data_IF_871363444238
#
_entry.id   IF_871363444238
#
_cell.length_a   1.000
_cell.length_b   1.000
_cell.length_c   1.000
_cell.angle_alpha   90.00
_cell.angle_beta   90.00
_cell.angle_gamma   90.00
#
_symmetry.space_group_name_H-M   'P 1'
#
loop_
_entity.id
_entity.type
_entity.pdbx_description
1 polymer ?
#
# COMPACT_ATOMS: atom_id res chain seq x y z
N UNK A 1 1.53 5.34 3.81
CA UNK A 1 1.01 4.03 4.19
C UNK A 1 -0.64 4.51 5.01
N UNK A 2 -1.54 3.41 4.97
CA UNK A 2 -3.08 3.77 5.50
C UNK A 2 -3.55 2.44 6.68
N UNK A 3 -3.87 2.86 7.04
CA UNK A 3 -4.17 1.99 8.24
C UNK A 3 -5.49 2.10 8.79
N UNK A 4 -6.58 1.35 8.45
CA UNK A 4 -7.62 1.53 8.93
C UNK A 4 -8.22 1.30 10.62
N UNK A 5 -8.60 2.22 11.10
CA UNK A 5 -9.05 2.30 12.54
C UNK A 5 -10.57 2.81 13.05
N UNK A 6 -10.53 2.59 14.30
CA UNK A 6 -11.69 2.13 15.13
C UNK A 6 -12.84 3.83 14.80
N UNK A 7 -12.04 4.63 15.24
CA UNK A 7 -12.30 6.60 14.99
C UNK A 7 -11.36 7.12 15.43
N UNK A 8 -11.33 8.51 14.71
CA UNK A 8 -9.96 9.19 14.17
C UNK A 8 -9.93 10.14 15.80
N UNK A 9 -10.56 10.35 16.58
CA UNK A 9 -11.09 11.44 17.77
C UNK A 9 -11.73 12.35 17.06
N UNK A 10 -11.34 13.65 17.75
CA UNK A 10 -12.45 14.81 17.51
C UNK A 10 -11.21 15.43 16.11
N UNK A 11 -11.79 15.90 15.41
CA UNK A 11 -11.10 16.54 13.99
C UNK A 11 -10.88 18.21 14.39
N UNK A 12 -10.39 18.53 15.19
CA UNK A 12 -10.25 19.79 15.50
C UNK A 12 -9.08 20.27 14.96
N UNK A 13 -9.06 21.09 14.04
CA UNK A 13 -8.29 21.72 13.30
C UNK A 13 -7.88 21.28 12.04
N UNK A 14 -8.42 20.14 11.66
CA UNK A 14 -8.65 19.37 10.47
C UNK A 14 -9.40 19.78 9.44
N UNK A 15 -8.86 20.58 8.41
CA UNK A 15 -10.03 20.85 7.32
C UNK A 15 -10.11 20.13 6.25
N UNK A 16 -11.22 19.62 5.18
CA UNK A 16 -11.79 18.71 4.78
C UNK A 16 -10.77 18.91 3.23
N UNK A 17 -10.40 18.17 2.68
CA UNK A 17 -9.51 18.33 1.56
C UNK A 17 -10.49 18.51 0.23
N UNK A 18 -11.00 19.36 -1.00
CA UNK A 18 -11.05 19.08 -2.21
C UNK A 18 -10.76 18.07 -2.93
N UNK A 19 -11.62 17.49 -2.93
CA UNK A 19 -11.28 16.13 -4.21
C UNK A 19 -11.07 16.74 -5.16
N UNK A 20 -10.65 16.53 -6.27
CA UNK A 20 -10.65 16.46 -7.87
C UNK A 20 -12.02 15.77 -8.65
N UNK A 21 -12.82 16.37 -9.28
CA UNK A 21 -14.05 15.26 -9.67
C UNK A 21 -13.30 14.34 -10.57
N UNK A 22 -12.46 14.11 -11.63
CA UNK A 22 -11.88 12.67 -11.85
C UNK A 22 -11.27 11.74 -11.16
N UNK A 23 -11.17 11.91 -9.92
CA UNK A 23 -10.45 11.09 -9.12
C UNK A 23 -11.22 9.99 -9.12
N UNK A 24 -12.41 9.93 -8.58
CA UNK A 24 -13.75 8.81 -8.18
C UNK A 24 -14.70 9.07 -9.32
N UNK A 25 -15.28 7.98 -9.75
CA UNK A 25 -16.57 7.50 -10.28
C UNK A 25 -17.49 8.03 -9.85
N UNK A 26 -17.58 8.14 -8.42
CA UNK A 26 -18.99 8.63 -7.55
C UNK A 26 -18.28 9.85 -6.64
N UNK A 27 -19.16 10.87 -6.35
CA UNK A 27 -18.96 11.83 -5.42
C UNK A 27 -18.57 11.25 -3.75
N UNK A 28 -17.78 11.95 -3.35
CA UNK A 28 -18.02 11.60 -2.09
C UNK A 28 -17.13 9.60 -1.47
N UNK A 29 -16.41 9.04 -2.42
CA UNK A 29 -16.04 7.68 -2.11
C UNK A 29 -14.98 8.07 -0.96
N UNK A 30 -13.95 8.96 -0.55
CA UNK A 30 -13.17 9.31 0.00
C UNK A 30 -13.85 10.79 0.83
N UNK A 31 -13.86 10.71 2.11
CA UNK A 31 -13.82 11.65 2.86
C UNK A 31 -11.95 12.34 3.24
N UNK A 32 -11.44 13.05 3.01
CA UNK A 32 -9.71 13.54 3.33
C UNK A 32 -10.09 14.90 4.25
N UNK A 33 -9.55 14.50 5.48
CA UNK A 33 -8.93 15.61 6.32
C UNK A 33 -7.85 15.73 6.52
N UNK A 34 -6.99 17.14 6.60
CA UNK A 34 -6.23 17.38 6.93
C UNK A 34 -5.70 18.37 7.92
N UNK A 35 -4.64 18.68 8.78
CA UNK A 35 -4.30 19.23 9.69
C UNK A 35 -2.83 20.02 9.16
N UNK A 36 -2.81 21.16 9.44
CA UNK A 36 -1.68 21.73 9.08
C UNK A 36 -0.14 21.26 9.84
N UNK A 37 -0.57 21.37 10.90
CA UNK A 37 0.80 21.45 11.88
C UNK A 37 0.78 19.59 12.10
N UNK A 38 0.24 18.63 11.55
CA UNK A 38 0.09 16.90 11.56
C UNK A 38 0.77 16.53 10.49
N UNK A 39 1.62 15.33 10.20
CA UNK A 39 2.10 15.02 8.92
C UNK A 39 1.10 13.66 8.57
N UNK A 40 0.12 13.55 9.22
CA UNK A 40 -0.76 12.30 8.85
C UNK A 40 -1.97 13.35 8.43
N UNK A 41 -2.97 12.11 7.64
CA UNK A 41 -3.88 12.31 7.24
C UNK A 41 -5.25 11.89 7.89
N UNK A 42 -6.47 12.13 7.92
CA UNK A 42 -7.62 11.25 8.60
C UNK A 42 -8.65 11.26 7.28
N UNK A 43 -9.05 9.80 6.96
CA UNK A 43 -9.91 10.04 5.53
C UNK A 43 -10.81 9.07 6.69
N UNK A 44 -12.16 9.15 5.88
CA UNK A 44 -13.31 8.17 5.71
C UNK A 44 -13.84 7.99 4.47
N UNK A 45 -14.18 6.55 4.15
CA UNK A 45 -14.78 6.09 2.84
C UNK A 45 -15.91 6.21 2.97
N UNK A 46 -16.90 5.96 1.97
CA UNK A 46 -18.46 5.48 1.31
C UNK A 46 -19.19 4.64 1.81
N UNK A 47 -17.95 4.13 2.82
CA UNK A 47 -18.69 2.29 3.33
C UNK A 47 -18.80 2.97 5.28
N UNK A 48 -18.46 4.28 5.87
CA UNK A 48 -17.98 4.52 7.14
C UNK A 48 -16.91 3.68 7.85
N UNK A 49 -16.20 3.57 7.02
CA UNK A 49 -14.96 2.91 7.41
C UNK A 49 -13.58 4.11 7.49
N UNK A 50 -13.04 4.19 8.96
CA UNK A 50 -12.29 5.67 9.34
C UNK A 50 -10.88 4.90 8.30
N UNK A 51 -9.77 5.77 8.25
CA UNK A 51 -8.51 5.38 8.19
C UNK A 51 -7.62 6.32 8.53
N UNK A 52 -6.21 6.00 9.10
CA UNK A 52 -4.92 6.96 9.29
C UNK A 52 -4.22 6.66 7.81
N UNK A 53 -3.51 7.87 7.38
CA UNK A 53 -2.85 8.05 6.35
C UNK A 53 -1.39 8.68 6.90
N UNK A 54 -0.26 8.07 6.57
CA UNK A 54 1.16 8.78 6.65
C UNK A 54 2.08 8.54 5.59
N UNK A 55 3.05 9.67 5.10
CA UNK A 55 4.06 9.26 4.03
C UNK A 55 5.28 9.66 4.96
N UNK A 56 6.08 8.51 4.92
CA UNK A 56 7.59 8.73 5.53
C UNK A 56 8.71 8.20 3.91
N UNK A 57 9.70 8.86 4.48
CA UNK A 57 11.19 8.41 3.56
C UNK A 57 11.67 7.69 4.62
N UNK A 58 12.05 6.59 4.30
CA UNK A 58 12.35 5.34 4.49
C UNK A 58 13.89 5.22 3.52
N UNK A 59 15.36 4.98 3.68
CA UNK A 59 16.16 4.44 3.44
C UNK A 59 16.78 3.10 3.14
N UNK A 60 16.12 2.36 3.83
CA UNK A 60 16.32 0.32 3.77
C UNK A 60 15.04 -0.38 3.68
N UNK A 61 14.92 -1.60 3.11
CA UNK A 61 14.10 -2.33 3.10
C UNK A 61 13.64 -2.56 4.55
N UNK A 62 14.54 -2.71 5.18
CA UNK A 62 14.18 -3.32 7.03
C UNK A 62 13.35 -2.15 7.37
N UNK A 63 13.50 -1.05 7.45
CA UNK A 63 12.97 0.08 7.62
C UNK A 63 11.81 0.13 7.12
N UNK A 64 11.28 -0.02 6.07
CA UNK A 64 9.52 -0.03 5.69
C UNK A 64 9.04 -1.31 6.28
N UNK A 65 9.59 -2.47 6.55
CA UNK A 65 9.09 -3.34 6.89
C UNK A 65 8.72 -3.62 8.63
N UNK A 66 9.35 -2.70 9.07
CA UNK A 66 9.19 -1.79 10.74
C UNK A 66 8.12 -1.17 10.68
N UNK A 67 8.49 0.18 10.05
CA UNK A 67 7.34 0.69 9.87
C UNK A 67 6.46 0.63 9.41
N UNK A 68 5.68 -0.29 8.73
CA UNK A 68 4.32 -0.70 8.49
C UNK A 68 3.35 -1.58 9.56
N UNK A 69 4.13 -1.84 10.31
CA UNK A 69 3.68 -2.76 11.46
C UNK A 69 2.75 -1.90 12.35
N UNK A 70 1.09 -2.21 12.67
CA UNK A 70 0.20 -1.73 13.18
C UNK A 70 0.31 -1.85 14.76
N UNK A 71 0.58 -3.24 15.00
CA UNK A 71 1.14 -3.91 15.97
C UNK A 71 2.27 -4.70 16.84
N UNK A 72 2.85 -4.07 18.15
CA UNK A 72 4.36 -4.52 18.39
C UNK A 72 4.35 -6.31 18.70
N UNK A 73 4.61 -6.73 17.75
CA UNK A 73 4.38 -8.34 18.06
C UNK A 73 5.87 -8.55 19.32
N UNK A 74 4.84 -9.62 19.75
CA UNK A 74 5.27 -10.56 20.87
C UNK A 74 7.12 -10.47 21.16
N UNK A 75 7.62 -10.95 19.70
CA UNK A 75 8.89 -11.53 19.48
C UNK A 75 10.04 -10.34 19.26
N UNK A 76 9.57 -9.20 19.96
CA UNK A 76 10.28 -8.09 18.93
C UNK A 76 10.87 -7.20 20.12
N UNK A 77 12.04 -7.06 20.08
CA UNK A 77 12.60 -6.55 21.48
C UNK A 77 12.44 -5.25 21.60
N UNK A 78 12.01 -4.65 23.07
CA UNK A 78 11.49 -3.17 23.59
C UNK A 78 11.74 -2.27 23.02
N UNK A 79 13.36 -2.21 22.37
CA UNK A 79 14.30 -1.25 21.99
C UNK A 79 13.55 -1.13 20.71
N UNK A 80 13.28 -1.83 19.69
CA UNK A 80 12.59 -1.92 18.11
C UNK A 80 11.88 -1.11 17.86
N UNK A 81 12.27 0.51 17.81
CA UNK A 81 11.37 1.16 16.61
C UNK A 81 10.23 0.74 15.80
N UNK A 82 8.98 1.24 16.25
CA UNK A 82 8.41 0.46 15.25
C UNK A 82 7.59 1.92 15.25
N UNK A 83 7.98 2.63 13.88
CA UNK A 83 7.18 4.06 13.75
C UNK A 83 5.92 3.91 13.50
N UNK A 84 5.39 3.28 13.13
CA UNK A 84 3.48 3.66 13.06
C UNK A 84 2.74 3.00 14.55
N UNK A 85 3.51 1.56 14.89
CA UNK A 85 2.98 1.54 16.18
C UNK A 85 2.76 2.82 17.26
N UNK A 86 3.94 2.98 17.30
CA UNK A 86 5.01 4.34 17.96
C UNK A 86 4.19 5.50 17.92
N UNK A 87 3.52 5.83 16.83
CA UNK A 87 3.18 7.12 15.74
C UNK A 87 1.33 6.87 16.48
N UNK A 88 0.87 5.55 16.48
CA UNK A 88 -0.57 5.83 16.86
C UNK A 88 -1.02 5.48 18.41
N UNK A 89 0.25 5.10 18.71
CA UNK A 89 -0.06 5.39 20.55
C UNK A 89 0.37 6.95 20.90
N UNK A 90 1.13 7.73 20.29
CA UNK A 90 1.51 9.12 20.79
C UNK A 90 0.06 9.82 20.47
N UNK A 91 -0.68 9.60 19.59
CA UNK A 91 -1.86 10.16 19.42
C UNK A 91 -3.48 9.26 19.14
N UNK A 92 -3.04 8.66 20.73
CA UNK A 92 -4.15 8.01 20.99
C UNK A 92 -5.17 7.22 20.00
N UNK A 93 -4.52 6.92 18.60
CA UNK A 93 -5.50 6.13 17.65
C UNK A 93 -5.17 4.59 17.13
N UNK A 94 -6.39 3.65 17.33
CA UNK A 94 -6.24 2.74 17.39
C UNK A 94 -6.57 1.79 16.37
N UNK A 95 -5.86 1.30 15.43
CA UNK A 95 -5.96 -0.21 14.56
C UNK A 95 -7.02 -0.63 14.86
N UNK A 96 -7.84 -0.81 13.64
CA UNK A 96 -8.94 -1.92 13.25
C UNK A 96 -8.78 -2.63 12.20
N UNK A 97 -8.08 -3.71 12.69
CA UNK A 97 -7.31 -4.85 11.58
C UNK A 97 -7.26 -6.09 12.89
N UNK A 98 -7.50 -6.92 12.81
CA UNK A 98 -7.58 -7.94 13.44
C UNK A 98 -6.75 -9.47 12.92
N UNK A 99 -7.19 -9.28 11.78
CA UNK A 99 -6.66 -10.53 10.64
C UNK A 99 -5.15 -10.55 10.09
N UNK A 100 -4.26 -8.97 10.29
CA UNK A 100 -2.80 -8.79 9.38
C UNK A 100 -2.79 -7.67 10.55
N UNK A 101 -1.44 -8.13 10.39
CA UNK A 101 -0.37 -6.99 11.55
C UNK A 101 -0.03 -5.65 10.88
N UNK A 102 -0.15 -6.20 9.54
CA UNK A 102 0.77 -4.87 8.64
C UNK A 102 -0.55 -3.75 7.82
N UNK A 103 -0.39 -2.66 7.82
CA UNK A 103 -0.95 -1.16 7.18
C UNK A 103 -0.96 -1.30 5.74
N UNK A 104 -1.37 -1.07 5.04
CA UNK A 104 -1.53 -0.70 3.44
C UNK A 104 -0.16 0.26 3.42
N UNK A 105 0.23 -0.48 2.13
CA UNK A 105 1.76 0.48 2.09
C UNK A 105 1.73 0.94 0.13
N UNK A 106 2.30 1.82 0.25
CA UNK A 106 2.60 2.23 -1.33
C UNK A 106 4.02 2.74 -1.06
N UNK A 107 5.20 1.56 -2.04
CA UNK A 107 6.15 2.37 -1.42
C UNK A 107 6.91 2.70 -2.89
N UNK A 108 7.28 4.12 -2.58
CA UNK A 108 7.54 4.63 -3.96
C UNK A 108 9.21 5.06 -4.04
N UNK A 109 9.98 4.03 -5.51
CA UNK A 109 11.54 4.17 -5.20
C UNK A 109 11.56 5.38 -6.72
N UNK A 110 12.61 5.78 -6.68
CA UNK A 110 13.71 6.38 -7.66
C UNK A 110 14.59 5.48 -8.03
N UNK A 111 15.10 5.28 -9.37
CA UNK A 111 16.13 4.52 -9.56
C UNK A 111 16.96 5.81 -10.55
N UNK A 112 17.90 5.57 -11.15
CA UNK A 112 18.72 5.92 -12.24
C UNK A 112 18.14 5.29 -13.69
N UNK A 113 18.09 3.64 -13.34
CA UNK A 113 17.88 3.41 -14.55
C UNK A 113 16.95 1.60 -13.85
N UNK A 114 15.43 1.42 -14.32
CA UNK A 114 14.89 0.12 -13.63
C UNK A 114 15.30 -1.19 -13.85
N UNK A 115 16.34 -1.23 -15.02
CA UNK A 115 17.18 -2.32 -15.39
C UNK A 115 18.27 -2.57 -14.71
N UNK A 116 18.65 -1.45 -14.10
CA UNK A 116 19.64 -1.69 -13.08
C UNK A 116 19.36 -2.35 -11.24
N UNK A 117 17.92 -2.21 -11.31
CA UNK A 117 17.09 -2.37 -9.96
C UNK A 117 16.56 -3.89 -10.27
N UNK A 118 17.68 -5.24 -9.48
CA UNK A 118 16.82 -6.92 -9.63
C UNK A 118 15.57 -7.29 -9.36
N UNK A 119 15.39 -7.80 -9.91
CA UNK A 119 14.08 -8.50 -10.17
C UNK A 119 13.38 -8.99 -8.50
N UNK A 120 14.43 -9.99 -7.32
CA UNK A 120 14.26 -9.63 -6.25
C UNK A 120 13.91 -8.99 -5.40
N UNK A 121 15.25 -7.57 -5.48
CA UNK A 121 14.53 -6.43 -4.97
C UNK A 121 13.72 -5.47 -5.31
N UNK A 122 12.47 -5.59 -6.47
CA UNK A 122 11.70 -5.30 -7.03
C UNK A 122 10.71 -5.71 -6.32
N UNK A 123 10.39 -6.95 -6.47
CA UNK A 123 9.37 -7.79 -5.36
C UNK A 123 9.25 -7.20 -3.76
N UNK A 124 10.51 -7.28 -3.23
CA UNK A 124 10.90 -7.34 -1.87
C UNK A 124 10.24 -5.71 -1.57
N UNK A 125 10.96 -4.80 -2.81
CA UNK A 125 10.20 -3.44 -2.89
C UNK A 125 8.25 -3.16 -2.72
N UNK A 126 7.71 -4.55 -3.45
CA UNK A 126 6.38 -4.47 -4.20
C UNK A 126 5.85 -5.08 -2.83
N UNK A 127 6.43 -5.85 -2.01
CA UNK A 127 6.02 -6.92 -0.74
C UNK A 127 5.97 -5.90 0.24
N UNK A 128 6.73 -5.04 0.18
CA UNK A 128 7.44 -4.42 1.78
C UNK A 128 8.00 -5.06 2.77
N UNK A 129 8.49 -5.86 1.96
CA UNK A 129 9.67 -6.77 2.98
C UNK A 129 10.98 -6.55 3.19
N UNK A 130 11.57 -7.09 4.15
CA UNK A 130 12.87 -6.52 4.91
C UNK A 130 13.80 -7.23 3.66
N UNK A 131 15.00 -7.09 4.20
CA UNK A 131 16.18 -7.79 3.68
C UNK A 131 16.46 -8.98 3.75
N UNK A 132 15.68 -9.27 4.93
CA UNK A 132 15.92 -10.57 6.05
C UNK A 132 14.82 -11.46 5.88
N UNK A 133 13.56 -10.96 4.85
CA UNK A 133 12.07 -11.60 4.96
C UNK A 133 12.76 -12.65 4.25
N UNK A 134 11.81 -13.97 4.59
CA UNK A 134 11.98 -15.07 3.33
C UNK A 134 11.13 -14.50 2.00
N UNK A 135 11.25 -15.11 0.70
CA UNK A 135 10.53 -14.43 -0.43
C UNK A 135 9.55 -15.87 -0.40
N UNK A 136 8.29 -15.43 0.01
CA UNK A 136 7.26 -15.96 -0.33
C UNK A 136 6.92 -16.18 -1.92
N UNK A 137 6.27 -15.48 -2.35
CA UNK A 137 6.71 -14.77 -3.73
C UNK A 137 7.49 -15.09 -4.62
N UNK A 138 7.66 -15.36 -5.53
CA UNK A 138 8.84 -15.79 -6.79
C UNK A 138 8.72 -15.44 -8.36
N UNK A 139 7.06 -14.37 -8.50
CA UNK A 139 6.58 -14.01 -9.55
C UNK A 139 6.49 -12.35 -8.97
N UNK A 140 6.96 -11.61 -10.37
CA UNK A 140 6.72 -9.74 -10.29
C UNK A 140 5.92 -9.65 -11.56
N UNK A 141 4.90 -9.21 -10.70
CA UNK A 141 4.09 -8.88 -11.90
C UNK A 141 3.78 -7.91 -11.66
N UNK A 142 3.88 -6.55 -13.20
CA UNK A 142 3.97 -5.16 -13.33
C UNK A 142 3.36 -4.93 -14.28
N UNK A 143 2.78 -3.45 -14.11
CA UNK A 143 2.67 -2.74 -15.56
C UNK A 143 3.75 -1.49 -16.06
N UNK A 144 3.96 -0.91 -17.13
CA UNK A 144 4.96 -0.19 -17.45
C UNK A 144 4.48 1.33 -17.72
N UNK A 145 4.60 2.10 -17.81
CA UNK A 145 4.54 3.50 -18.50
C UNK A 145 5.72 4.18 -18.99
N UNK A 146 5.92 4.90 -20.38
CA UNK A 146 6.55 5.99 -20.66
C UNK A 146 6.51 6.94 -20.88
N UNK A 147 7.09 8.03 -20.02
CA UNK A 147 6.78 10.07 -20.00
C UNK A 147 8.02 10.00 -20.18
N UNK A 148 8.09 11.32 -21.19
CA UNK A 148 9.40 12.08 -21.76
C UNK A 148 10.61 10.72 -22.14
N UNK A 149 10.18 9.88 -22.45
CA UNK A 149 11.70 8.62 -22.80
C UNK A 149 11.79 8.18 -21.47
N UNK A 150 11.00 8.64 -20.03
CA UNK A 150 11.76 7.76 -18.98
C UNK A 150 10.92 6.37 -18.55
N UNK A 151 11.14 5.96 -17.57
CA UNK A 151 9.73 4.87 -17.62
C UNK A 151 9.27 4.78 -15.83
N UNK A 152 8.05 4.19 -15.62
CA UNK A 152 7.69 3.94 -14.46
C UNK A 152 7.24 2.69 -14.55
N UNK A 153 7.65 1.82 -14.25
CA UNK A 153 6.43 0.52 -13.62
C UNK A 153 6.09 0.25 -12.05
N UNK A 154 5.10 0.45 -12.41
CA UNK A 154 4.10 0.08 -11.22
C UNK A 154 4.11 -1.71 -10.56
N UNK A 155 4.29 -1.98 -9.55
CA UNK A 155 4.09 -3.49 -9.26
C UNK A 155 3.43 -3.73 -8.09
N UNK A 156 2.47 -5.29 -7.92
CA UNK A 156 2.02 -5.67 -7.10
C UNK A 156 2.44 -6.84 -5.53
N UNK A 157 2.36 -6.13 -4.68
CA UNK A 157 2.76 -6.95 -3.33
C UNK A 157 1.44 -7.27 -3.35
N UNK A 158 0.26 -8.06 -3.83
CA UNK A 158 -1.22 -7.78 -2.97
C UNK A 158 -1.67 -8.63 -2.43
N UNK A 159 -1.20 -9.38 -2.00
CA UNK A 159 -0.85 -10.68 -0.62
C UNK A 159 -0.43 -10.17 0.69
N UNK A 160 0.59 -9.20 0.60
CA UNK A 160 1.15 -8.18 1.58
C UNK A 160 0.76 -6.97 1.89
N UNK A 161 -0.66 -6.44 1.27
CA UNK A 161 -1.29 -5.50 1.64
C UNK A 161 -0.47 -3.88 0.96
N UNK A 162 0.48 -4.20 -0.44
CA UNK A 162 1.17 -3.30 -0.62
C UNK A 162 1.58 -3.39 -2.07
N UNK A 163 1.75 -2.21 -2.91
CA UNK A 163 1.70 -1.47 -3.91
C UNK A 163 3.36 -1.12 -4.03
N UNK A 164 3.76 -0.87 -5.17
CA UNK A 164 4.98 0.04 -5.61
C UNK A 164 4.96 0.57 -6.29
N UNK A 165 5.43 1.41 -6.65
CA UNK A 165 6.01 2.39 -8.16
C UNK A 165 7.54 2.36 -7.88
N UNK A 166 8.16 2.11 -8.93
CA UNK A 166 9.91 2.18 -9.33
C UNK A 166 9.60 3.48 -10.47
N UNK A 167 10.42 4.28 -10.59
CA UNK A 167 10.77 5.27 -11.46
C UNK A 167 12.14 5.91 -11.90
N UNK A 168 12.20 5.66 -13.15
CA UNK A 168 13.37 6.49 -13.94
C UNK A 168 12.79 7.98 -13.74
N UNK A 169 11.79 8.67 -13.77
CA UNK A 169 11.18 10.15 -14.28
C UNK A 169 11.23 10.81 -13.08
N UNK A 170 12.17 11.37 -12.56
CA UNK A 170 12.32 12.44 -10.99
C UNK A 170 11.10 13.35 -11.29
N UNK A 171 10.87 14.01 -12.64
CA UNK A 171 10.03 15.05 -12.97
C UNK A 171 8.60 14.51 -12.54
N UNK A 172 8.21 13.45 -13.06
CA UNK A 172 6.81 12.79 -12.39
C UNK A 172 7.24 12.29 -11.11
N UNK A 173 8.22 11.61 -10.16
CA UNK A 173 8.17 11.73 -8.99
C UNK A 173 7.52 12.82 -7.94
N UNK A 174 8.54 14.03 -8.31
CA UNK A 174 8.54 15.15 -7.99
C UNK A 174 7.36 15.74 -7.95
N UNK A 175 6.74 15.87 -8.84
CA UNK A 175 5.61 16.79 -9.27
C UNK A 175 4.31 16.68 -9.44
N UNK A 176 3.90 15.06 -9.84
CA UNK A 176 2.89 14.39 -10.38
C UNK A 176 2.85 13.39 -9.15
N UNK A 177 3.73 12.12 -9.12
CA UNK A 177 3.42 10.98 -8.33
C UNK A 177 3.24 11.38 -7.09
N UNK A 178 4.18 11.62 -5.82
CA UNK A 178 4.59 12.24 -4.67
C UNK A 178 3.38 13.03 -4.69
N UNK A 179 2.93 14.34 -5.16
CA UNK A 179 1.76 15.08 -4.65
C UNK A 179 0.50 14.46 -4.56
N UNK A 180 0.21 13.74 -5.84
CA UNK A 180 -0.98 13.16 -6.07
C UNK A 180 -1.33 12.40 -5.88
N UNK A 181 -0.29 11.03 -7.10
CA UNK A 181 -1.08 9.68 -7.54
C UNK A 181 -0.58 8.78 -6.28
N UNK A 182 0.68 8.81 -6.16
CA UNK A 182 0.89 7.90 -4.76
C UNK A 182 0.13 7.53 -3.86
N UNK A 183 -0.87 8.89 -3.38
CA UNK A 183 -1.70 8.66 -1.98
C UNK A 183 -2.83 7.80 -2.82
N UNK A 184 -3.34 8.17 -4.07
CA UNK A 184 -4.56 8.11 -5.00
C UNK A 184 -4.50 6.51 -5.22
N UNK A 185 -3.45 6.26 -5.57
CA UNK A 185 -3.47 4.75 -5.91
C UNK A 185 -3.59 3.85 -4.78
N UNK A 186 -2.79 4.12 -3.86
CA UNK A 186 -3.22 3.66 -2.45
C UNK A 186 -4.63 3.37 -1.60
N UNK A 187 -4.96 4.79 -1.96
CA UNK A 187 -6.72 4.60 -1.78
C UNK A 187 -7.80 3.65 -2.86
N UNK A 188 -6.79 3.73 -4.02
CA UNK A 188 -7.88 2.98 -5.11
C UNK A 188 -7.41 1.09 -4.98
N UNK A 189 -6.03 1.43 -3.84
CA UNK A 189 -5.81 -0.08 -3.83
C UNK A 189 -6.57 -0.57 -2.41
N UNK A 190 -6.30 0.01 -1.54
CA UNK A 190 -7.15 -0.57 0.07
C UNK A 190 -8.57 -0.63 -0.52
N UNK A 191 -9.70 0.34 -1.53
CA UNK A 191 -10.88 0.81 -1.92
C UNK A 191 -11.08 -1.52 -2.90
N UNK A 192 -10.04 -1.52 -3.49
CA UNK A 192 -9.90 -2.51 -4.38
C UNK A 192 -9.95 -3.80 -3.37
N UNK A 193 -8.91 -3.93 -2.45
CA UNK A 193 -8.73 -4.82 -1.35
C UNK A 193 -10.05 -5.38 -0.74
N UNK A 194 -10.51 -4.24 -0.49
CA UNK A 194 -12.14 -4.12 0.85
C UNK A 194 -13.50 -4.95 0.20
N UNK A 195 -13.69 -4.01 -1.33
CA UNK A 195 -14.82 -3.94 -1.31
C UNK A 195 -14.55 -4.84 -3.14
N UNK A 196 -13.71 -5.07 -3.78
CA UNK A 196 -13.25 -5.99 -4.84
C UNK A 196 -13.52 -5.01 -6.29
N UNK A 197 -13.75 -3.60 -6.52
CA UNK A 197 -13.93 -2.68 -7.51
C UNK A 197 -12.95 -1.69 -7.11
N UNK A 198 -12.48 -1.29 -8.34
CA UNK A 198 -12.27 0.44 -8.51
C UNK A 198 -12.92 1.04 -8.34
N UNK A 199 -12.58 2.50 -7.66
CA UNK A 199 -13.45 3.66 -7.59
C UNK A 199 -13.14 4.70 -8.51
N UNK A 200 -12.72 4.42 -9.31
CA UNK A 200 -12.29 5.18 -10.76
C UNK A 200 -12.49 4.23 -12.30
N UNK A 201 -12.75 5.80 -13.24
CA UNK A 201 -12.92 5.27 -14.56
C UNK A 201 -11.65 5.54 -15.46
N UNK A 202 -10.68 6.25 -14.82
CA UNK A 202 -9.12 6.97 -14.92
C UNK A 202 -9.06 5.53 -15.71
N UNK A 203 -8.12 5.39 -16.88
CA UNK A 203 -7.05 4.48 -17.31
C UNK A 203 -6.34 4.25 -16.64
N UNK A 204 -5.54 4.73 -15.74
CA UNK A 204 -4.30 4.15 -15.13
C UNK A 204 -4.56 3.41 -13.39
N UNK A 205 -6.22 3.76 -12.83
CA UNK A 205 -7.08 3.54 -12.15
C UNK A 205 -6.99 1.80 -12.74
N UNK A 206 -7.87 2.07 -13.66
CA UNK A 206 -8.54 0.34 -14.45
C UNK A 206 -7.24 -0.42 -14.30
N UNK A 207 -6.09 -0.12 -15.52
CA UNK A 207 -4.93 -0.48 -15.44
C UNK A 207 -4.48 -1.79 -13.70
N UNK A 208 -4.42 -0.87 -13.13
CA UNK A 208 -4.01 -0.73 -11.66
C UNK A 208 -4.82 -1.98 -10.96
N UNK A 209 -5.94 -2.10 -10.69
CA UNK A 209 -7.36 -3.04 -10.64
C UNK A 209 -7.17 -4.23 -11.37
N UNK A 210 -6.66 -4.23 -13.01
CA UNK A 210 -6.20 -5.79 -13.11
C UNK A 210 -5.26 -6.13 -13.24
N UNK A 211 -4.29 -5.30 -12.75
CA UNK A 211 -2.92 -5.98 -12.14
C UNK A 211 -3.20 -6.58 -10.66
N UNK A 212 -3.53 -5.87 -10.01
CA UNK A 212 -3.89 -6.32 -8.72
C UNK A 212 -4.98 -7.92 -8.93
N UNK A 213 -5.81 -7.74 -9.38
CA UNK A 213 -6.63 -9.04 -10.14
C UNK A 213 -5.72 -10.00 -10.51
N UNK A 214 -4.63 -9.75 -11.12
CA UNK A 214 -3.87 -11.01 -11.59
C UNK A 214 -3.23 -11.72 -10.46
N UNK A 215 -2.70 -10.42 -9.63
CA UNK A 215 -2.22 -11.21 -8.46
C UNK A 215 -3.04 -11.68 -6.73
N UNK A 216 -4.02 -11.67 -7.36
CA UNK A 216 -4.92 -12.14 -5.72
C UNK A 216 -4.62 -13.83 -6.40
N UNK A 217 -4.43 -14.46 -5.56
CA UNK A 217 -4.14 -15.86 -4.96
C UNK A 217 -5.59 -16.34 -5.23
N UNK A 218 -6.65 -15.48 -4.69
CA UNK A 218 -7.83 -16.10 -4.39
C UNK A 218 -8.64 -15.41 -5.90
N UNK A 219 -8.42 -14.84 -7.06
CA UNK A 219 -9.56 -14.84 -8.18
C UNK A 219 -9.30 -15.51 -8.79
N UNK A 220 -10.68 -16.15 -9.28
CA UNK A 220 -11.02 -17.12 -9.19
C UNK A 220 -10.34 -18.55 -10.02
N UNK A 221 -9.26 -18.69 -10.44
CA UNK A 221 -8.56 -19.75 -10.90
C UNK A 221 -7.00 -19.49 -10.40
N UNK A 222 -7.45 -19.83 -8.61
CA UNK A 222 -5.85 -20.28 -8.20
C UNK A 222 -5.35 -21.37 -8.23
N UNK A 223 -3.97 -21.32 -7.86
CA UNK A 223 -3.29 -22.27 -7.99
C UNK A 223 -3.35 -23.45 -7.61
N UNK A 224 -3.95 -24.69 -8.18
CA UNK A 224 -4.25 -25.87 -7.81
C UNK A 224 -3.10 -26.96 -7.06
N UNK A 225 -1.62 -26.40 -7.54
CA UNK A 225 -0.71 -27.19 -7.07
C UNK A 225 -0.39 -26.54 -5.92
N UNK A 226 -0.30 -25.57 -4.87
CA UNK A 226 -0.39 -24.98 -3.74
C UNK A 226 -1.33 -26.03 -2.63
N UNK A 227 -2.28 -26.85 -3.25
CA UNK A 227 -2.74 -27.61 -2.09
C UNK A 227 -2.33 -29.34 -2.77
N UNK A 228 -1.42 -29.86 -1.19
CA UNK A 228 -1.58 -31.28 -1.23
C UNK A 228 -1.99 -31.86 -0.52
N UNK A 229 -2.24 -32.93 -1.26
CA UNK A 229 -3.03 -34.14 -0.60
C UNK A 229 -2.20 -35.50 -0.54
N UNK A 230 -1.81 -35.83 0.29
CA UNK A 230 -1.56 -37.27 0.63
C UNK A 230 -2.17 -38.02 1.22
N UNK A 231 -2.73 -39.67 0.39
CA UNK A 231 -3.22 -40.67 0.58
C UNK A 231 -2.46 -41.55 1.64
N UNK A 232 -2.71 -41.60 3.13
CA UNK A 232 -1.82 -42.46 3.90
C UNK A 232 -3.03 -43.81 3.17
N UNK A 233 -1.37 -44.43 2.46
CA UNK A 233 -1.86 -46.24 2.46
C UNK A 233 -1.33 -47.20 3.50
N UNK A 234 -2.64 -47.81 4.39
CA UNK A 234 -2.38 -48.89 5.79
C UNK A 234 -1.33 -50.04 4.68
N UNK A 235 -0.86 -50.41 5.73
CA UNK A 235 0.03 -51.96 5.20
C UNK A 235 -0.12 -52.34 5.27
#
# INVERSE_FOLDING_TARGET
MLVPIKYPGGLSGYEPVKQEPYMFDQQACFALYRHEEQPHSIMKDDHDQWYFAIRWKLDTLTEVKYARQIHRPSYMAENTTLKLVDYLAKISCTPQMNDFDKAFVHTTVFADKLDDVPLDRQLRMANADGEDDPSVIQTVHSIENKYNGQRTRFLSGFETYSIATLTENRDYLEHIHLPASAFLYLQYFVYFKQYGRIPSKQMMARLLGNLWASTQAMNSAWNSSLLTIEQIRDR
#
